data_IF_462258864897
#
_entry.id   IF_462258864897
#
_cell.length_a   1.000
_cell.length_b   1.000
_cell.length_c   1.000
_cell.angle_alpha   90.00
_cell.angle_beta   90.00
_cell.angle_gamma   90.00
#
_symmetry.space_group_name_H-M   'P 1'
#
loop_
_entity.id
_entity.type
_entity.pdbx_description
1 polymer ?
#
# COMPACT_ATOMS: atom_id res chain seq x y z
N UNK A 1 24.78 17.12 15.24
CA UNK A 1 25.87 16.22 14.66
C UNK A 1 25.28 15.24 13.93
N UNK A 2 25.77 14.71 12.94
CA UNK A 2 25.11 13.53 12.06
C UNK A 2 25.68 12.44 11.97
N UNK A 3 24.48 11.25 13.04
CA UNK A 3 25.39 10.21 13.90
C UNK A 3 25.51 9.24 12.43
N UNK A 4 27.03 8.90 12.52
CA UNK A 4 26.99 7.60 11.51
C UNK A 4 27.09 6.48 11.21
N UNK A 5 26.90 5.63 10.48
CA UNK A 5 26.00 4.65 10.48
C UNK A 5 27.48 3.58 10.54
N UNK A 6 27.20 3.04 11.00
CA UNK A 6 28.49 2.04 10.84
C UNK A 6 28.43 0.80 9.84
N UNK A 7 29.12 0.36 9.22
CA UNK A 7 28.93 -0.95 8.25
C UNK A 7 28.85 -2.14 9.11
N UNK A 8 28.45 -3.42 8.72
CA UNK A 8 27.91 -4.53 9.25
C UNK A 8 28.59 -5.27 8.15
N UNK A 9 28.70 -6.88 8.48
CA UNK A 9 29.01 -7.59 7.73
C UNK A 9 27.53 -8.58 7.77
N UNK A 10 27.40 -9.10 6.04
CA UNK A 10 26.09 -9.83 5.42
C UNK A 10 26.15 -11.21 6.48
N UNK A 11 24.70 -11.47 7.02
CA UNK A 11 24.94 -13.01 7.48
C UNK A 11 24.95 -13.85 6.20
N UNK A 12 24.59 -13.74 4.73
CA UNK A 12 24.76 -14.51 4.16
C UNK A 12 25.78 -14.52 3.21
N UNK A 13 26.47 -13.30 2.65
CA UNK A 13 27.27 -13.42 1.76
C UNK A 13 28.80 -12.97 2.23
N UNK A 14 28.86 -12.37 3.64
CA UNK A 14 29.66 -12.04 4.62
C UNK A 14 30.10 -10.85 4.32
N UNK A 15 29.74 -10.15 3.13
CA UNK A 15 30.43 -8.99 2.40
C UNK A 15 29.77 -7.64 3.28
N UNK A 16 30.78 -6.51 3.63
CA UNK A 16 30.41 -4.93 4.37
C UNK A 16 29.05 -4.54 3.57
N UNK A 17 28.20 -4.23 4.30
CA UNK A 17 27.35 -3.02 3.66
C UNK A 17 26.95 -2.30 4.86
N UNK A 18 26.15 -0.85 4.01
CA UNK A 18 25.78 0.40 4.69
C UNK A 18 24.55 -0.31 5.63
N UNK A 19 23.66 -0.57 6.87
CA UNK A 19 22.16 -0.79 6.86
C UNK A 19 21.23 0.56 6.31
N UNK A 20 20.80 0.43 6.19
CA UNK A 20 18.99 1.46 6.26
C UNK A 20 19.23 2.15 7.70
N UNK A 21 19.33 3.11 7.90
CA UNK A 21 18.93 3.98 8.74
C UNK A 21 17.42 3.24 9.85
N UNK A 22 16.58 3.81 8.67
CA UNK A 22 14.88 2.83 8.85
C UNK A 22 15.13 1.63 9.62
N UNK A 23 16.24 0.49 9.37
CA UNK A 23 16.20 -0.88 9.85
C UNK A 23 17.50 -1.54 10.70
N UNK A 24 18.11 0.00 11.22
CA UNK A 24 19.70 -0.17 11.62
C UNK A 24 20.28 -1.28 12.40
N UNK A 25 18.85 -1.26 13.77
CA UNK A 25 18.66 -2.42 14.47
C UNK A 25 18.47 -3.58 14.24
N UNK A 26 17.87 -3.89 13.30
CA UNK A 26 17.29 -4.67 12.82
C UNK A 26 18.24 -6.00 11.28
N UNK A 27 18.79 -4.59 10.54
CA UNK A 27 19.06 -5.16 9.21
C UNK A 27 20.53 -5.55 9.60
N UNK A 28 20.16 -7.10 9.31
CA UNK A 28 21.29 -8.48 9.38
C UNK A 28 21.79 -8.95 7.82
N UNK A 29 20.98 -8.51 7.08
CA UNK A 29 21.59 -8.95 5.74
C UNK A 29 21.77 -7.74 4.87
N UNK A 30 22.15 -7.28 3.63
CA UNK A 30 22.39 -6.80 2.36
C UNK A 30 21.09 -6.78 1.58
N UNK A 31 21.34 -5.50 0.27
CA UNK A 31 20.14 -5.30 0.00
C UNK A 31 20.17 -6.51 -1.46
N UNK A 32 21.08 -6.94 -1.51
CA UNK A 32 21.42 -7.98 -2.58
C UNK A 32 20.32 -9.31 -3.15
N UNK A 33 19.46 -9.32 -3.61
CA UNK A 33 18.66 -9.89 -4.30
C UNK A 33 18.68 -11.35 -3.33
N UNK A 34 20.07 -12.12 -3.38
CA UNK A 34 20.63 -13.46 -3.28
C UNK A 34 20.30 -13.26 -1.59
N UNK A 35 20.53 -12.40 -1.10
CA UNK A 35 20.22 -11.98 0.34
C UNK A 35 19.50 -11.85 1.00
N UNK A 36 18.20 -10.82 0.31
CA UNK A 36 17.35 -10.63 0.39
C UNK A 36 16.17 -12.20 0.86
N UNK A 37 16.29 -13.18 0.02
CA UNK A 37 15.66 -14.49 -0.18
C UNK A 37 16.16 -15.10 1.08
N UNK A 38 17.65 -15.06 1.16
CA UNK A 38 18.23 -15.50 2.48
C UNK A 38 17.38 -15.24 3.71
N UNK A 39 17.31 -13.92 3.80
CA UNK A 39 16.97 -12.89 5.18
C UNK A 39 15.33 -13.47 5.26
N UNK A 40 14.61 -13.29 4.23
CA UNK A 40 13.84 -14.06 4.29
C UNK A 40 13.41 -15.69 4.81
N UNK A 41 14.31 -16.45 4.17
CA UNK A 41 14.51 -18.05 4.38
C UNK A 41 14.75 -18.22 6.01
N UNK A 42 15.18 -17.16 6.59
CA UNK A 42 15.82 -17.70 7.94
C UNK A 42 14.59 -17.01 8.74
N UNK A 43 14.32 -15.86 8.69
CA UNK A 43 13.33 -15.32 9.60
C UNK A 43 12.35 -16.21 9.29
N UNK A 44 11.48 -16.78 8.07
CA UNK A 44 10.43 -18.26 8.35
C UNK A 44 11.23 -19.07 9.09
N UNK A 45 12.10 -19.43 8.65
CA UNK A 45 12.99 -20.81 9.58
C UNK A 45 12.43 -20.88 11.50
N UNK A 46 12.88 -19.39 11.60
CA UNK A 46 13.18 -18.84 13.23
C UNK A 46 11.67 -18.51 13.69
N UNK A 47 10.67 -18.42 12.36
CA UNK A 47 9.15 -18.05 13.40
C UNK A 47 8.46 -19.83 13.23
N UNK A 48 8.85 -20.36 12.04
CA UNK A 48 8.61 -21.63 12.11
C UNK A 48 9.14 -22.45 13.63
N UNK A 49 10.06 -22.30 13.87
CA UNK A 49 10.71 -23.44 14.94
C UNK A 49 10.13 -23.07 16.20
N UNK A 50 9.18 -21.88 16.53
CA UNK A 50 8.17 -21.55 17.69
C UNK A 50 7.01 -22.75 17.79
N UNK A 51 6.68 -23.48 18.78
CA UNK A 51 6.04 -24.93 19.06
C UNK A 51 5.05 -24.05 17.98
N UNK A 52 3.97 -23.40 18.33
CA UNK A 52 2.63 -22.66 18.24
C UNK A 52 2.73 -22.96 16.83
N UNK A 53 4.09 -22.44 15.93
CA UNK A 53 3.86 -22.24 14.42
C UNK A 53 4.55 -23.15 13.65
N UNK A 54 4.81 -24.73 13.88
CA UNK A 54 5.51 -25.64 13.55
C UNK A 54 3.96 -26.07 12.41
N UNK A 55 3.11 -26.24 12.38
CA UNK A 55 1.76 -26.51 11.33
C UNK A 55 1.48 -25.46 11.09
N UNK A 56 1.60 -24.20 11.26
CA UNK A 56 0.70 -23.42 11.01
C UNK A 56 0.26 -23.33 9.15
N UNK A 57 0.84 -23.48 8.49
CA UNK A 57 1.03 -23.99 6.77
C UNK A 57 0.28 -25.86 6.47
N UNK A 58 0.13 -26.34 7.40
CA UNK A 58 -0.22 -28.03 7.49
C UNK A 58 -1.38 -28.09 8.32
N UNK A 59 -1.80 -27.48 9.34
CA UNK A 59 -2.14 -27.92 10.64
C UNK A 59 -3.70 -28.17 10.50
N UNK A 60 -4.44 -28.75 10.92
CA UNK A 60 -5.95 -29.63 10.36
C UNK A 60 -6.50 -28.16 10.40
N UNK A 61 -6.18 -27.01 11.63
CA UNK A 61 -7.48 -26.38 12.01
C UNK A 61 -6.96 -24.63 10.82
N UNK A 62 -5.88 -24.55 10.47
CA UNK A 62 -5.61 -23.62 9.23
C UNK A 62 -6.21 -24.29 7.91
N UNK A 63 -6.26 -25.32 7.39
CA UNK A 63 -6.29 -26.28 6.05
C UNK A 63 -8.40 -26.16 6.65
N UNK A 64 -8.55 -26.25 7.26
CA UNK A 64 -10.10 -26.25 7.20
C UNK A 64 -10.36 -24.84 7.28
N UNK A 65 -10.22 -24.21 7.79
CA UNK A 65 -10.20 -22.45 7.74
C UNK A 65 -10.09 -21.89 5.98
N UNK A 66 -8.82 -22.39 5.33
CA UNK A 66 -9.12 -22.35 4.28
C UNK A 66 -9.61 -22.48 3.86
N UNK A 67 -9.86 -23.73 3.52
CA UNK A 67 -11.52 -24.64 3.13
C UNK A 67 -12.87 -23.67 3.08
N UNK A 68 -13.07 -23.50 4.11
CA UNK A 68 -13.97 -23.40 4.53
C UNK A 68 -14.07 -21.30 3.42
N UNK A 69 -12.82 -20.78 3.51
CA UNK A 69 -13.20 -19.52 3.44
C UNK A 69 -13.10 -19.63 1.72
N UNK A 70 -12.59 -20.35 1.15
CA UNK A 70 -12.72 -21.08 -0.33
C UNK A 70 -14.19 -21.27 -0.70
N UNK A 71 -14.50 -21.69 0.17
CA UNK A 71 -16.56 -22.16 0.42
C UNK A 71 -16.94 -20.47 0.14
N UNK A 72 -16.63 -20.00 0.76
CA UNK A 72 -17.40 -18.48 0.80
C UNK A 72 -16.88 -17.65 -0.07
N UNK A 73 -15.47 -17.83 -0.76
CA UNK A 73 -15.28 -16.59 -1.57
C UNK A 73 -14.96 -17.72 -2.83
N UNK A 74 -16.01 -18.21 -3.48
CA UNK A 74 -15.73 -18.80 -5.12
C UNK A 74 -15.56 -18.00 -6.08
N UNK A 75 -14.53 -18.75 -6.77
CA UNK A 75 -14.05 -17.72 -7.80
C UNK A 75 -12.95 -16.73 -7.41
N UNK A 76 -12.55 -16.49 -6.50
CA UNK A 76 -11.39 -15.32 -6.08
C UNK A 76 -10.22 -15.92 -6.40
N UNK A 77 -9.83 -16.65 -6.47
CA UNK A 77 -8.55 -17.17 -7.04
C UNK A 77 -8.46 -17.29 -8.15
N UNK A 78 -9.56 -17.04 -9.18
CA UNK A 78 -9.13 -17.30 -10.57
C UNK A 78 -8.95 -15.80 -11.08
N UNK A 79 -7.70 -16.03 -11.76
CA UNK A 79 -7.90 -14.60 -12.42
C UNK A 79 -8.93 -14.15 -13.44
N UNK A 80 -9.34 -12.90 -13.74
CA UNK A 80 -10.13 -12.54 -14.94
C UNK A 80 -9.58 -12.39 -16.31
N UNK A 81 -9.90 -13.22 -16.68
CA UNK A 81 -9.12 -13.27 -18.25
C UNK A 81 -9.08 -12.16 -18.89
N UNK A 82 -8.09 -11.27 -18.79
CA UNK A 82 -7.84 -10.12 -19.92
C UNK A 82 -8.38 -10.62 -21.37
N UNK A 83 -9.17 -9.57 -21.78
CA UNK A 83 -9.45 -9.72 -23.78
C UNK A 83 -7.95 -10.19 -24.07
N UNK A 84 -7.70 -11.07 -25.28
CA UNK A 84 -6.83 -11.74 -25.36
C UNK A 84 -6.32 -10.38 -26.48
N UNK A 85 -5.42 -9.10 -25.90
CA UNK A 85 -4.70 -8.50 -26.87
C UNK A 85 -3.56 -9.81 -26.92
N UNK A 86 -3.25 -9.41 -28.45
CA UNK A 86 -1.81 -10.34 -29.20
C UNK A 86 -0.88 -9.56 -28.25
N UNK A 87 0.16 -10.84 -28.34
CA UNK A 87 1.57 -10.81 -27.08
C UNK A 87 2.39 -10.15 -27.78
N UNK A 88 3.03 -8.53 -27.27
CA UNK A 88 4.20 -8.26 -27.50
C UNK A 88 4.74 -8.45 -26.20
N UNK A 89 6.03 -9.17 -26.16
CA UNK A 89 7.24 -9.19 -24.56
C UNK A 89 7.19 -9.77 -23.26
N UNK A 90 7.60 -10.91 -22.92
CA UNK A 90 7.98 -10.74 -21.50
C UNK A 90 9.08 -9.35 -21.05
N UNK A 91 9.06 -9.09 -20.13
CA UNK A 91 9.41 -8.13 -19.02
C UNK A 91 8.62 -6.84 -19.15
N UNK A 92 7.60 -6.87 -18.18
CA UNK A 92 7.09 -5.18 -17.16
C UNK A 92 6.07 -6.18 -16.52
N UNK A 93 6.47 -6.80 -15.39
CA UNK A 93 6.08 -6.76 -14.04
C UNK A 93 5.60 -4.81 -13.53
N UNK A 94 4.77 -4.29 -14.25
CA UNK A 94 3.93 -2.65 -14.02
C UNK A 94 3.09 -2.81 -14.91
N UNK A 95 1.85 -3.05 -13.99
CA UNK A 95 0.19 -2.72 -14.40
C UNK A 95 0.10 -1.21 -13.87
N UNK A 96 0.36 -0.42 -14.84
CA UNK A 96 -0.09 0.67 -14.86
C UNK A 96 -1.88 0.68 -15.04
N UNK A 97 -2.70 1.12 -14.38
CA UNK A 97 -3.88 0.67 -14.17
C UNK A 97 -4.51 2.23 -15.68
N UNK A 98 -4.93 1.47 -16.81
CA UNK A 98 -5.52 2.25 -17.23
C UNK A 98 -6.92 2.61 -17.27
N UNK A 99 -7.32 3.78 -17.09
CA UNK A 99 -8.78 4.39 -16.57
C UNK A 99 -9.74 4.16 -17.61
N UNK A 100 -10.84 3.49 -17.33
CA UNK A 100 -11.88 3.49 -18.36
C UNK A 100 -12.60 4.76 -18.47
N UNK A 101 -12.12 5.13 -19.75
CA UNK A 101 -12.80 6.22 -20.09
C UNK A 101 -14.48 5.80 -20.23
N UNK A 102 -15.22 6.46 -19.68
CA UNK A 102 -16.86 6.71 -19.55
C UNK A 102 -16.95 7.72 -20.33
N UNK A 103 -17.33 8.09 -21.93
CA UNK A 103 -17.58 8.59 -22.44
C UNK A 103 -18.84 9.63 -21.93
N UNK A 104 -18.87 10.92 -21.38
CA UNK A 104 -19.56 11.58 -20.78
C UNK A 104 -19.57 13.33 -21.02
N UNK A 105 -19.88 14.02 -21.78
CA UNK A 105 -19.57 15.33 -22.17
C UNK A 105 -18.93 16.17 -21.40
N UNK A 106 -17.94 17.18 -22.45
CA UNK A 106 -17.66 18.20 -21.40
C UNK A 106 -17.03 18.77 -20.77
N UNK A 107 -16.01 18.31 -19.90
CA UNK A 107 -15.49 18.49 -18.80
C UNK A 107 -13.72 18.57 -19.39
N UNK A 108 -12.60 19.40 -19.44
CA UNK A 108 -11.39 19.73 -19.75
C UNK A 108 -10.77 18.29 -19.22
N UNK A 109 -10.08 18.26 -20.60
CA UNK A 109 -8.97 16.58 -20.36
C UNK A 109 -7.44 16.41 -19.48
N UNK A 110 -7.57 17.88 -18.47
CA UNK A 110 -6.48 18.54 -17.62
C UNK A 110 -6.50 17.23 -16.46
N UNK A 111 -7.77 17.54 -16.23
CA UNK A 111 -8.49 16.80 -14.54
C UNK A 111 -8.36 15.02 -14.33
N UNK A 112 -7.80 14.46 -15.28
CA UNK A 112 -7.40 12.93 -15.82
C UNK A 112 -6.30 12.41 -15.33
N UNK A 113 -5.38 13.88 -15.26
CA UNK A 113 -3.52 13.55 -15.17
C UNK A 113 -3.40 14.09 -13.54
N UNK A 114 -4.52 14.32 -13.25
CA UNK A 114 -4.14 15.02 -11.83
C UNK A 114 -4.75 14.05 -10.39
N UNK A 115 -3.16 13.96 -10.14
CA UNK A 115 -3.73 12.81 -8.72
C UNK A 115 -4.71 13.64 -8.25
N UNK A 116 -5.67 13.04 -7.28
CA UNK A 116 -6.94 14.32 -6.14
C UNK A 116 -6.22 15.03 -5.38
N UNK A 117 -4.75 14.61 -4.39
CA UNK A 117 -4.26 15.11 -4.02
C UNK A 117 -3.67 16.25 -4.29
N UNK A 118 -3.14 16.34 -5.79
CA UNK A 118 -2.44 17.72 -6.50
C UNK A 118 -3.93 18.30 -7.10
N UNK A 119 -4.80 18.11 -6.65
CA UNK A 119 -6.62 19.11 -7.08
C UNK A 119 -7.02 19.58 -5.96
N UNK A 120 -6.36 19.96 -4.65
CA UNK A 120 -6.26 19.93 -3.53
C UNK A 120 -5.82 21.66 -3.56
N UNK A 121 -5.71 22.81 -4.06
CA UNK A 121 -5.59 23.70 -4.13
C UNK A 121 -5.02 24.17 -2.70
N UNK A 122 -3.74 24.77 -2.74
CA UNK A 122 -3.38 25.24 -1.67
C UNK A 122 -3.97 25.71 -0.59
N UNK A 123 -4.79 26.99 -1.17
CA UNK A 123 -5.91 27.90 -0.92
C UNK A 123 -6.74 27.51 0.31
N UNK A 124 -7.12 25.65 -0.05
CA UNK A 124 -7.82 25.16 0.76
C UNK A 124 -7.34 24.80 2.20
N UNK A 125 -6.18 24.32 2.19
CA UNK A 125 -5.10 24.07 3.50
C UNK A 125 -4.83 25.04 4.17
N UNK A 126 -4.29 26.00 3.32
CA UNK A 126 -4.77 27.40 3.97
C UNK A 126 -5.67 28.03 4.93
N UNK A 127 -6.62 27.89 4.35
CA UNK A 127 -8.14 28.43 5.05
C UNK A 127 -8.14 27.24 6.25
N UNK A 128 -8.27 26.00 6.61
CA UNK A 128 -7.96 25.13 7.67
C UNK A 128 -7.04 25.71 8.79
N UNK A 129 -5.47 25.83 8.34
CA UNK A 129 -4.89 26.52 8.81
C UNK A 129 -4.72 27.53 9.83
N UNK A 130 -5.45 28.80 9.15
CA UNK A 130 -5.61 29.87 9.80
C UNK A 130 -6.97 29.86 10.77
N UNK A 131 -7.88 28.77 10.35
CA UNK A 131 -9.34 28.89 11.51
C UNK A 131 -9.00 28.29 12.55
N UNK A 132 -7.87 27.07 12.66
CA UNK A 132 -8.01 26.21 13.51
C UNK A 132 -6.23 26.88 14.65
N UNK A 133 -6.07 27.97 13.79
CA UNK A 133 -4.69 28.90 14.82
C UNK A 133 -5.90 30.06 15.53
N UNK A 134 -7.09 30.43 14.81
CA UNK A 134 -8.04 31.50 14.78
C UNK A 134 -8.78 31.22 16.20
N UNK A 135 -9.62 30.43 16.28
CA UNK A 135 -10.52 29.76 16.60
C UNK A 135 -10.01 28.35 18.07
N UNK A 136 -8.64 28.19 17.49
CA UNK A 136 -8.38 27.06 18.56
C UNK A 136 -9.61 25.36 18.39
N UNK A 137 -10.37 25.15 17.38
CA UNK A 137 -11.34 24.21 16.90
C UNK A 137 -10.26 23.55 16.72
N UNK A 138 -10.48 22.11 17.23
CA UNK A 138 -9.87 21.19 16.63
C UNK A 138 -10.28 20.64 14.91
N UNK A 139 -8.88 20.19 14.41
CA UNK A 139 -9.47 19.91 12.87
C UNK A 139 -10.35 19.15 12.85
N UNK A 140 -10.56 18.39 13.66
CA UNK A 140 -12.10 17.53 13.46
C UNK A 140 -13.26 17.58 13.12
N UNK A 141 -13.78 19.21 13.98
CA UNK A 141 -14.75 19.78 14.15
C UNK A 141 -15.12 20.32 12.83
N UNK A 142 -13.99 21.18 11.69
CA UNK A 142 -14.07 22.05 10.78
C UNK A 142 -14.02 20.59 9.64
N UNK A 143 -13.61 19.53 9.70
CA UNK A 143 -13.92 18.07 8.71
C UNK A 143 -15.05 18.10 8.46
N UNK A 144 -16.03 17.62 9.71
CA UNK A 144 -17.35 16.90 10.26
C UNK A 144 -18.14 18.08 9.96
N UNK A 145 -17.61 19.53 9.88
CA UNK A 145 -18.74 20.84 9.52
C UNK A 145 -18.96 21.13 8.20
N UNK A 146 -17.96 20.74 7.16
CA UNK A 146 -17.36 20.61 5.77
C UNK A 146 -17.56 19.79 5.19
N UNK A 147 -18.03 18.96 5.62
CA UNK A 147 -18.70 17.45 5.29
C UNK A 147 -20.55 17.53 5.07
N UNK A 148 -20.88 17.87 6.56
CA UNK A 148 -22.15 18.83 6.69
C UNK A 148 -22.80 19.61 5.50
N UNK A 149 -22.08 20.41 5.42
CA UNK A 149 -22.18 21.64 4.14
C UNK A 149 -22.51 21.12 2.65
N UNK A 150 -21.16 20.25 2.55
CA UNK A 150 -21.08 19.38 0.92
C UNK A 150 -22.56 18.63 1.17
N UNK A 151 -23.05 17.96 2.10
CA UNK A 151 -24.47 17.37 2.00
C UNK A 151 -25.26 18.39 1.66
N UNK A 152 -25.33 19.17 2.36
CA UNK A 152 -27.01 20.80 1.95
C UNK A 152 -26.68 21.28 0.86
N UNK A 153 -25.60 21.47 0.16
CA UNK A 153 -25.14 21.24 -1.59
C UNK A 153 -25.37 20.46 -2.52
N UNK A 154 -25.41 18.96 -2.17
CA UNK A 154 -25.80 18.01 -3.03
C UNK A 154 -27.36 17.55 -2.88
N UNK A 155 -28.44 17.86 -2.39
CA UNK A 155 -30.17 17.25 -2.92
C UNK A 155 -30.03 17.80 -4.12
N UNK A 156 -30.33 16.27 -5.04
CA UNK A 156 -31.32 16.39 -6.21
C UNK A 156 -30.46 15.76 -7.42
N UNK A 157 -29.34 15.30 -7.40
CA UNK A 157 -28.57 14.59 -8.28
C UNK A 157 -29.29 12.94 -9.07
N UNK A 158 -29.63 12.06 -7.89
CA UNK A 158 -30.09 10.98 -7.54
C UNK A 158 -31.53 10.75 -7.67
N UNK A 159 -32.61 11.40 -8.57
CA UNK A 159 -33.80 10.35 -8.92
C UNK A 159 -34.15 9.98 -10.22
#
# INVERSE_FOLDING_TARGET
MKKQIRQRRCKNCQNLFKPDPRHLKRQRFCDKPECKIASKKHSQQKWLNKPNNQDYFSGPENVARVQEWRQSNPGYWKRKKLPETPSLTEDALQEMKTGKSIAAKGFSIDLIQIPLQNLILAKTLVFIGVDTLLNKSALQEIIDATDLETIELTPDILK
#
